data_IF_989579705475
#
_entry.id   IF_989579705475
#
_cell.length_a   1.000
_cell.length_b   1.000
_cell.length_c   1.000
_cell.angle_alpha   90.00
_cell.angle_beta   90.00
_cell.angle_gamma   90.00
#
_symmetry.space_group_name_H-M   'P 1'
#
loop_
_entity.id
_entity.type
_entity.pdbx_description
1 polymer ?
#
# COMPACT_ATOMS: atom_id res chain seq x y z
N UNK A 1 9.02 -4.16 41.13
CA UNK A 1 8.34 -3.23 39.90
C UNK A 1 9.21 -3.48 38.58
N UNK A 2 8.61 -4.04 37.62
CA UNK A 2 9.00 -4.32 36.49
C UNK A 2 9.90 -2.73 35.49
N UNK A 3 10.60 -2.73 35.05
CA UNK A 3 11.68 -1.41 34.97
C UNK A 3 11.43 -1.39 33.20
N UNK A 4 11.68 0.33 33.13
CA UNK A 4 11.75 0.35 31.43
C UNK A 4 13.19 1.06 31.01
N UNK A 5 13.93 0.46 30.04
CA UNK A 5 14.95 1.59 29.82
C UNK A 5 14.69 2.82 28.21
N UNK A 6 14.26 3.64 28.64
CA UNK A 6 13.68 4.27 27.50
C UNK A 6 15.13 5.17 26.48
N UNK A 7 14.62 4.97 25.41
CA UNK A 7 15.47 5.52 24.12
C UNK A 7 15.21 6.77 23.26
N UNK A 8 15.55 8.03 23.23
CA UNK A 8 15.14 8.80 22.97
C UNK A 8 15.98 9.63 21.90
N UNK A 9 15.47 9.76 20.48
CA UNK A 9 16.65 10.94 19.34
C UNK A 9 16.95 12.33 20.34
N UNK A 10 17.87 12.45 20.30
CA UNK A 10 18.60 13.78 21.01
C UNK A 10 19.46 14.70 20.08
N UNK A 11 18.69 16.00 19.75
CA UNK A 11 20.05 17.00 18.84
C UNK A 11 20.61 17.68 20.06
N UNK A 12 20.18 18.22 20.86
CA UNK A 12 20.05 19.35 22.14
C UNK A 12 19.04 19.44 23.07
N UNK A 13 19.34 20.14 24.01
CA UNK A 13 18.29 20.29 25.38
C UNK A 13 17.39 20.86 24.93
N UNK A 14 17.07 21.77 23.96
CA UNK A 14 15.91 22.57 23.76
C UNK A 14 14.79 21.76 23.10
N UNK A 15 15.30 20.45 22.28
CA UNK A 15 14.70 19.50 21.28
C UNK A 15 14.33 18.45 22.39
N UNK A 16 15.03 18.04 23.50
CA UNK A 16 14.26 16.59 24.44
C UNK A 16 14.39 16.97 25.52
N UNK A 17 15.08 18.42 26.29
CA UNK A 17 14.82 18.51 27.50
C UNK A 17 13.74 18.00 28.29
N UNK A 18 12.38 18.40 27.50
CA UNK A 18 11.03 17.89 28.43
C UNK A 18 10.70 16.81 28.14
N UNK A 19 10.74 15.59 26.89
CA UNK A 19 11.02 14.49 27.11
C UNK A 19 11.54 13.39 28.09
N UNK A 20 12.98 14.02 27.68
CA UNK A 20 13.84 13.75 29.11
C UNK A 20 13.18 13.56 30.73
N UNK A 21 12.74 14.90 31.01
CA UNK A 21 12.41 15.33 32.02
C UNK A 21 11.49 14.18 32.63
N UNK A 22 10.55 14.63 31.84
CA UNK A 22 8.99 13.50 32.12
C UNK A 22 9.06 11.94 32.07
N UNK A 23 9.90 11.31 31.20
CA UNK A 23 10.79 10.48 31.49
C UNK A 23 11.72 9.77 32.63
N UNK A 24 12.49 10.70 33.01
CA UNK A 24 12.74 10.92 34.23
C UNK A 24 12.66 10.90 35.36
N UNK A 25 11.28 11.52 35.36
CA UNK A 25 10.36 11.52 36.61
C UNK A 25 9.51 10.92 37.22
N UNK A 26 9.24 9.56 35.98
CA UNK A 26 8.50 8.09 36.23
C UNK A 26 9.62 7.33 36.86
N UNK A 27 8.78 6.47 37.73
CA UNK A 27 9.10 5.47 39.03
C UNK A 27 9.71 4.35 38.23
N UNK A 28 8.67 4.47 37.12
CA UNK A 28 9.11 2.83 36.07
C UNK A 28 9.83 2.88 34.80
N UNK A 29 10.49 4.08 35.23
CA UNK A 29 11.82 4.58 33.96
C UNK A 29 12.98 4.28 34.99
N UNK A 30 14.00 2.85 34.40
CA UNK A 30 15.44 2.91 34.98
C UNK A 30 16.30 3.85 34.65
N UNK A 31 16.56 3.74 33.35
CA UNK A 31 17.48 4.32 32.34
C UNK A 31 16.36 5.52 31.34
N UNK A 32 17.03 6.59 31.06
CA UNK A 32 17.22 7.10 29.45
C UNK A 32 18.32 7.20 28.88
N UNK A 33 18.29 7.27 27.64
CA UNK A 33 19.46 6.47 26.64
C UNK A 33 18.72 8.00 25.88
N UNK A 34 20.03 8.54 25.53
CA UNK A 34 19.98 9.67 23.96
C UNK A 34 20.42 8.78 22.85
N UNK A 35 20.01 8.86 21.81
CA UNK A 35 20.46 8.60 20.23
C UNK A 35 21.68 9.49 19.79
N UNK A 36 21.78 9.34 19.31
CA UNK A 36 22.77 10.61 18.49
C UNK A 36 22.62 10.03 17.01
N UNK A 37 22.16 8.89 16.70
CA UNK A 37 21.67 8.34 15.59
C UNK A 37 20.35 7.88 15.48
N UNK A 38 20.06 8.12 14.01
CA UNK A 38 18.39 7.45 13.88
C UNK A 38 18.08 5.99 13.80
N UNK A 39 16.94 5.62 14.36
CA UNK A 39 16.01 4.41 14.78
C UNK A 39 15.86 3.51 13.44
N UNK A 40 16.18 3.87 12.03
CA UNK A 40 16.03 3.31 11.09
C UNK A 40 17.67 2.74 10.65
N UNK A 41 18.63 2.59 11.43
CA UNK A 41 20.09 2.00 11.23
C UNK A 41 20.16 1.08 11.89
N UNK A 42 20.66 -0.10 11.14
CA UNK A 42 20.87 -1.41 11.97
C UNK A 42 21.68 -1.40 13.01
N UNK A 43 22.91 -0.49 13.37
CA UNK A 43 23.79 -0.33 14.28
C UNK A 43 23.24 0.50 15.88
N UNK A 44 22.02 1.71 15.30
CA UNK A 44 21.63 2.23 16.20
C UNK A 44 20.46 0.89 16.97
N UNK A 45 20.10 -0.07 16.14
CA UNK A 45 19.03 -1.03 16.58
C UNK A 45 19.79 -1.88 17.50
N UNK A 46 20.96 -1.90 17.23
CA UNK A 46 21.94 -3.51 18.13
C UNK A 46 22.34 -2.20 18.95
N UNK A 47 22.87 -1.21 19.38
CA UNK A 47 22.80 -0.18 20.84
C UNK A 47 21.38 -0.51 21.59
N UNK A 48 20.62 -0.43 20.71
CA UNK A 48 19.29 -0.50 21.49
C UNK A 48 19.35 -1.23 22.30
N UNK A 49 19.72 -2.77 21.50
CA UNK A 49 19.51 -3.80 22.18
C UNK A 49 20.11 -4.14 23.21
N UNK A 50 21.49 -3.55 22.92
CA UNK A 50 22.09 -3.73 23.95
C UNK A 50 22.56 -3.14 24.96
N UNK A 51 21.84 -2.23 25.04
CA UNK A 51 21.66 -1.26 26.67
C UNK A 51 19.99 -1.55 26.99
N UNK A 52 19.20 -2.40 26.91
CA UNK A 52 17.86 -2.70 27.16
C UNK A 52 18.39 -3.28 28.13
N UNK A 53 18.29 -2.75 29.49
CA UNK A 53 18.69 -3.91 30.58
C UNK A 53 18.30 -3.95 31.92
N UNK A 54 16.66 -3.21 31.41
CA UNK A 54 15.39 -3.56 32.20
C UNK A 54 14.55 -4.47 31.87
N UNK A 55 13.75 -4.85 32.31
CA UNK A 55 12.32 -5.91 31.40
C UNK A 55 12.09 -5.33 30.17
N UNK A 56 11.77 -3.88 29.86
CA UNK A 56 11.21 -3.24 29.20
C UNK A 56 12.19 -2.58 28.73
N UNK A 57 11.62 -2.46 26.98
CA UNK A 57 12.42 -0.99 26.79
C UNK A 57 11.68 -0.27 26.03
N UNK A 58 11.47 0.87 26.06
CA UNK A 58 10.60 2.12 24.84
C UNK A 58 11.55 2.73 24.33
N UNK A 59 11.02 2.91 23.23
CA UNK A 59 11.82 3.62 22.12
C UNK A 59 11.36 4.42 21.36
N UNK A 60 10.99 5.98 21.43
CA UNK A 60 10.59 6.93 20.69
C UNK A 60 11.57 6.98 19.39
N UNK A 61 10.85 7.35 18.57
CA UNK A 61 10.69 7.56 17.14
C UNK A 61 11.25 8.88 16.73
N UNK A 62 10.43 10.13 17.23
CA UNK A 62 10.59 11.52 16.95
C UNK A 62 11.24 12.31 17.22
N UNK A 63 11.44 13.44 16.83
CA UNK A 63 11.99 14.65 17.99
C UNK A 63 11.27 15.63 18.52
N UNK A 64 10.08 15.81 18.12
CA UNK A 64 8.83 16.11 18.33
C UNK A 64 9.03 16.05 20.39
N UNK A 65 8.47 17.17 20.58
CA UNK A 65 8.17 16.67 22.23
C UNK A 65 7.22 15.73 22.96
N UNK A 66 7.41 14.49 23.34
CA UNK A 66 6.72 13.64 23.98
C UNK A 66 6.23 14.00 25.22
N UNK A 67 4.83 14.14 24.70
CA UNK A 67 3.56 14.07 26.26
C UNK A 67 2.91 12.82 26.93
N UNK A 68 3.47 12.00 27.66
CA UNK A 68 2.99 10.56 27.79
C UNK A 68 1.31 11.13 28.49
N UNK A 69 0.43 10.65 28.37
CA UNK A 69 -0.71 10.35 29.04
C UNK A 69 -0.87 10.37 30.26
N UNK A 70 -2.12 10.13 30.80
CA UNK A 70 -1.76 10.02 32.41
C UNK A 70 -2.22 8.80 32.44
N UNK A 71 -1.22 7.60 33.38
CA UNK A 71 -0.52 6.36 33.79
C UNK A 71 -0.50 5.79 32.45
N UNK A 72 0.26 6.23 31.36
CA UNK A 72 0.46 5.66 30.19
C UNK A 72 1.18 4.57 29.91
N UNK A 73 2.26 4.61 30.81
CA UNK A 73 3.43 3.61 30.59
C UNK A 73 3.27 2.34 31.91
N UNK A 74 2.20 2.87 32.77
CA UNK A 74 1.83 1.52 33.90
C UNK A 74 0.85 0.84 32.72
N UNK A 75 -0.24 1.80 31.80
CA UNK A 75 -1.08 0.85 31.17
C UNK A 75 -0.52 0.24 30.23
N UNK A 76 0.95 0.42 29.21
CA UNK A 76 1.84 -0.35 28.16
C UNK A 76 2.34 -1.23 28.96
N UNK A 77 2.75 -1.36 29.90
CA UNK A 77 3.70 -2.11 30.86
C UNK A 77 2.71 -3.30 30.92
N UNK A 78 1.44 -3.38 31.93
CA UNK A 78 0.31 -4.09 31.93
C UNK A 78 -0.03 -4.55 30.96
N UNK A 79 -0.04 -3.87 30.07
CA UNK A 79 -0.48 -4.78 28.06
C UNK A 79 0.12 -5.86 27.99
N UNK A 80 1.60 -5.55 27.94
CA UNK A 80 2.68 -6.00 27.13
C UNK A 80 3.32 -7.16 28.27
N UNK A 81 2.79 -7.33 29.70
CA UNK A 81 3.06 -8.29 30.66
C UNK A 81 1.48 -9.16 30.06
N UNK A 82 -0.49 -9.05 30.35
CA UNK A 82 -1.09 -9.51 30.16
C UNK A 82 -0.75 -10.74 28.94
N UNK A 83 -0.42 -9.52 28.16
CA UNK A 83 -0.33 -10.64 26.68
C UNK A 83 0.96 -11.31 26.18
N UNK A 84 1.97 -11.20 27.06
CA UNK A 84 3.38 -11.18 26.65
C UNK A 84 3.95 -10.67 25.07
N UNK A 85 3.45 -9.54 24.97
CA UNK A 85 3.82 -9.20 23.53
C UNK A 85 4.78 -9.02 23.13
N UNK A 86 5.50 -8.99 22.15
CA UNK A 86 7.34 -8.61 21.79
C UNK A 86 6.93 -6.73 21.55
N UNK A 87 6.16 -6.49 21.11
CA UNK A 87 5.83 -4.95 20.98
C UNK A 87 4.07 -4.40 21.44
N UNK A 88 3.95 -3.62 22.24
CA UNK A 88 2.95 -2.82 22.43
C UNK A 88 2.90 -1.62 21.88
N UNK A 89 2.08 -0.98 20.98
CA UNK A 89 2.04 0.22 20.95
C UNK A 89 0.93 0.63 20.77
N UNK A 90 0.30 2.08 20.31
CA UNK A 90 -0.88 2.65 21.18
C UNK A 90 -1.27 4.23 19.65
N UNK A 91 -2.41 4.09 19.82
CA UNK A 91 -3.06 5.02 19.62
C UNK A 91 -2.36 6.75 20.19
N UNK A 92 -2.17 7.75 19.21
CA UNK A 92 -1.73 9.12 19.83
C UNK A 92 -2.62 10.20 19.29
N UNK A 93 -2.52 11.13 20.20
CA UNK A 93 -2.33 12.62 19.65
C UNK A 93 -1.49 13.26 18.98
N UNK A 94 -2.22 14.30 17.97
CA UNK A 94 -0.82 15.24 17.23
C UNK A 94 -1.80 16.60 18.35
N UNK A 95 -0.43 17.27 18.75
CA UNK A 95 -1.10 18.71 18.96
C UNK A 95 -0.59 19.31 18.32
N UNK A 96 -1.44 20.37 17.39
CA UNK A 96 -1.14 21.48 16.10
C UNK A 96 -2.06 22.53 16.47
N UNK A 97 -1.42 23.62 17.07
CA UNK A 97 -1.87 25.01 17.30
C UNK A 97 -2.68 25.00 18.50
N UNK A 98 -1.99 23.93 19.58
CA UNK A 98 -2.45 23.79 21.09
C UNK A 98 -3.78 23.27 20.90
N UNK A 99 -4.17 22.11 19.58
CA UNK A 99 -5.75 21.86 19.55
C UNK A 99 -5.32 20.30 19.35
N UNK A 100 -5.78 19.21 20.97
CA UNK A 100 -5.48 17.91 20.49
C UNK A 100 -6.23 17.22 19.21
N UNK A 101 -5.45 16.71 18.45
CA UNK A 101 -5.75 15.60 16.97
C UNK A 101 -5.78 14.34 17.62
N UNK A 102 -6.91 13.89 17.28
CA UNK A 102 -7.00 11.82 17.44
C UNK A 102 -5.89 11.48 16.10
N UNK A 103 -4.77 10.55 16.17
CA UNK A 103 -4.50 10.08 15.10
C UNK A 103 -4.19 8.54 15.31
N UNK A 104 -5.20 7.60 15.32
CA UNK A 104 -5.50 6.38 15.38
C UNK A 104 -4.47 5.81 14.78
N UNK A 105 -4.31 4.22 15.02
CA UNK A 105 -2.97 3.53 14.14
C UNK A 105 -4.30 2.02 14.01
N UNK A 106 -3.83 0.91 13.21
CA UNK A 106 -3.94 -0.35 13.42
C UNK A 106 -3.63 -1.50 13.90
N UNK A 107 -4.14 -2.48 13.83
CA UNK A 107 -4.16 -3.90 14.25
C UNK A 107 -2.97 -4.03 13.27
N UNK A 108 -1.80 -5.29 13.73
CA UNK A 108 -0.95 -5.49 13.39
C UNK A 108 -1.08 -7.18 12.94
N UNK A 109 -1.11 -7.02 11.32
CA UNK A 109 -1.41 -8.72 10.76
C UNK A 109 0.03 -9.46 10.07
N UNK A 110 -0.03 -10.76 10.11
CA UNK A 110 0.62 -11.36 9.03
C UNK A 110 1.02 -10.73 8.05
N UNK A 111 -0.34 -10.36 7.17
CA UNK A 111 0.44 -9.73 6.20
C UNK A 111 0.68 -7.97 6.14
N UNK A 112 1.02 -6.99 7.72
CA UNK A 112 1.10 -5.82 7.75
C UNK A 112 2.62 -5.77 7.23
N UNK A 113 3.39 -6.36 6.15
CA UNK A 113 4.30 -6.37 5.76
C UNK A 113 4.95 -4.58 4.81
N UNK A 114 3.74 -3.84 4.52
CA UNK A 114 4.66 -2.76 4.14
C UNK A 114 5.41 -1.91 5.12
N UNK A 115 6.37 -1.16 4.33
CA UNK A 115 7.53 -0.19 5.37
C UNK A 115 7.11 0.81 5.58
N UNK A 116 6.23 1.11 5.32
CA UNK A 116 5.32 2.38 6.09
C UNK A 116 4.37 2.53 6.80
N UNK A 117 3.96 0.90 7.44
CA UNK A 117 3.23 0.77 8.86
C UNK A 117 3.58 1.25 9.37
N UNK A 118 2.08 2.09 10.48
CA UNK A 118 2.37 3.37 11.35
C UNK A 118 2.10 2.42 12.69
N UNK A 119 3.16 2.80 13.41
CA UNK A 119 2.83 2.43 14.63
C UNK A 119 2.51 3.39 15.59
N UNK A 120 2.78 4.29 15.38
CA UNK A 120 2.85 5.81 16.08
C UNK A 120 4.45 5.67 16.64
N UNK A 121 4.72 7.16 16.86
CA UNK A 121 6.19 7.16 17.68
C UNK A 121 6.67 6.45 18.80
N UNK A 122 5.96 5.96 19.48
CA UNK A 122 6.31 5.49 20.75
C UNK A 122 6.02 3.62 20.56
N UNK A 123 7.17 2.95 20.72
CA UNK A 123 7.77 1.26 20.25
C UNK A 123 7.83 0.84 22.54
N UNK A 124 6.65 -0.04 22.59
CA UNK A 124 7.43 -0.42 23.65
C UNK A 124 7.57 -2.15 23.39
N UNK A 125 9.08 -2.19 23.72
CA UNK A 125 9.48 -3.87 23.66
C UNK A 125 9.86 -4.68 24.91
N UNK A 126 8.98 -5.58 24.62
CA UNK A 126 9.84 -6.74 25.83
C UNK A 126 11.52 -6.86 25.49
N UNK A 127 12.18 -6.28 26.31
CA UNK A 127 13.41 -6.55 26.34
C UNK A 127 14.26 -7.76 26.10
N UNK A 128 14.20 -8.77 26.45
CA UNK A 128 14.10 -10.16 25.72
C UNK A 128 13.71 -10.53 24.38
N UNK A 129 12.58 -10.17 24.07
CA UNK A 129 12.33 -10.26 22.25
C UNK A 129 12.86 -9.65 21.73
N UNK A 130 12.73 -8.71 21.84
CA UNK A 130 14.05 -7.17 21.23
C UNK A 130 15.36 -8.19 21.12
N UNK A 131 16.22 -8.33 22.01
CA UNK A 131 17.23 -8.96 21.88
C UNK A 131 17.71 -9.92 21.04
N UNK A 132 16.56 -10.84 21.65
CA UNK A 132 16.64 -12.50 20.53
C UNK A 132 16.38 -12.07 19.12
N UNK A 133 15.28 -10.74 18.61
CA UNK A 133 14.88 -10.61 17.65
C UNK A 133 16.23 -9.52 16.62
N UNK A 134 17.09 -8.96 17.29
CA UNK A 134 18.39 -8.11 16.62
C UNK A 134 19.47 -9.45 16.88
N UNK A 135 19.67 -10.42 17.47
CA UNK A 135 20.40 -11.48 17.32
C UNK A 135 20.35 -12.51 15.97
N UNK A 136 18.70 -12.12 14.93
CA UNK A 136 18.62 -12.88 14.15
C UNK A 136 18.35 -11.80 13.23
N UNK A 137 18.23 -10.84 13.10
CA UNK A 137 19.23 -9.66 12.06
C UNK A 137 20.76 -9.86 11.42
N UNK A 138 20.44 -10.53 10.76
CA UNK A 138 21.96 -11.64 9.47
C UNK A 138 22.17 -9.98 9.05
N UNK A 139 22.06 -9.15 8.41
CA UNK A 139 22.09 -8.38 7.56
C UNK A 139 22.45 -6.51 8.93
N UNK A 140 23.14 -5.89 7.62
CA UNK A 140 23.15 -4.59 8.36
C UNK A 140 22.38 -3.75 7.37
N UNK A 141 22.05 -2.35 7.73
CA UNK A 141 20.91 -1.71 7.21
C UNK A 141 21.68 -0.47 7.59
N UNK A 142 21.44 0.90 6.43
CA UNK A 142 21.30 2.23 6.99
C UNK A 142 20.08 2.80 6.91
N UNK A 143 18.99 2.39 6.58
CA UNK A 143 17.34 2.68 6.62
C UNK A 143 16.37 1.96 6.42
N UNK A 144 16.99 0.60 6.65
CA UNK A 144 16.02 -0.40 7.02
C UNK A 144 16.35 -1.17 8.16
N UNK A 145 17.02 -0.88 9.06
CA UNK A 145 17.25 -1.63 10.65
C UNK A 145 16.06 -1.94 11.18
N UNK A 146 15.08 -0.71 11.66
CA UNK A 146 14.07 -0.61 12.21
C UNK A 146 12.79 -1.45 11.86
N UNK A 147 13.23 -1.79 10.06
CA UNK A 147 12.25 -2.35 9.27
C UNK A 147 12.32 -3.76 9.71
N UNK A 148 13.56 -4.21 9.76
CA UNK A 148 14.19 -5.67 9.15
C UNK A 148 13.66 -6.21 10.88
N UNK A 149 14.10 -5.10 12.08
CA UNK A 149 13.62 -5.49 13.68
C UNK A 149 12.18 -5.93 14.00
N UNK A 150 11.49 -5.06 13.39
CA UNK A 150 10.10 -5.44 13.55
C UNK A 150 9.56 -7.05 12.50
N UNK A 151 10.35 -7.30 11.48
CA UNK A 151 9.87 -8.24 10.69
C UNK A 151 10.89 -9.46 11.62
N UNK A 152 11.67 -9.16 12.33
CA UNK A 152 12.55 -10.63 13.21
C UNK A 152 11.72 -10.89 14.06
N UNK A 153 10.91 -9.42 14.65
CA UNK A 153 10.35 -9.61 15.96
C UNK A 153 8.57 -9.91 15.97
N UNK A 154 7.93 -10.00 14.75
CA UNK A 154 6.52 -10.57 14.27
C UNK A 154 6.86 -12.29 14.04
N UNK A 155 7.83 -12.48 13.26
CA UNK A 155 7.93 -13.96 13.57
C UNK A 155 8.00 -15.04 14.56
N UNK A 156 7.98 -14.25 15.72
CA UNK A 156 7.95 -15.20 16.83
C UNK A 156 6.62 -14.39 18.02
N UNK A 157 7.07 -13.59 18.22
CA UNK A 157 5.67 -12.54 19.05
C UNK A 157 4.65 -11.85 18.48
N UNK A 158 3.68 -11.75 19.46
CA UNK A 158 2.98 -11.01 19.34
C UNK A 158 2.90 -8.95 19.41
N UNK A 159 2.50 -8.33 18.23
CA UNK A 159 2.42 -7.08 18.02
C UNK A 159 1.02 -6.43 18.28
N UNK A 160 0.90 -5.94 19.48
CA UNK A 160 -0.34 -5.60 20.10
C UNK A 160 -0.91 -4.27 20.00
N UNK A 161 -1.51 -3.77 19.44
CA UNK A 161 -2.34 -2.39 19.49
C UNK A 161 -3.12 -2.26 20.81
N UNK A 162 -2.53 -1.47 21.59
CA UNK A 162 -3.44 -0.60 22.42
C UNK A 162 -5.16 -0.24 22.28
N UNK A 163 -4.90 0.27 21.11
CA UNK A 163 -6.23 1.17 20.50
C UNK A 163 -6.55 2.23 21.62
N UNK A 164 -5.65 2.87 22.55
CA UNK A 164 -5.90 3.87 23.44
C UNK A 164 -4.73 4.91 23.06
N UNK A 165 -5.45 6.07 23.39
CA UNK A 165 -4.47 7.46 23.09
C UNK A 165 -3.62 7.62 24.14
N UNK A 166 -2.58 7.34 23.97
CA UNK A 166 -1.44 6.70 25.45
C UNK A 166 -0.54 8.20 25.43
N UNK A 167 -0.25 9.11 24.61
CA UNK A 167 0.58 10.54 24.64
C UNK A 167 0.57 11.07 23.50
N UNK A 168 0.53 11.91 23.74
CA UNK A 168 0.88 13.12 22.36
C UNK A 168 2.27 13.60 22.06
N UNK A 169 1.96 14.23 20.81
CA UNK A 169 3.33 14.54 19.81
C UNK A 169 2.89 16.12 19.98
N UNK A 170 3.82 16.76 20.14
CA UNK A 170 3.86 18.01 20.24
C UNK A 170 4.83 18.68 19.06
N UNK A 171 3.80 19.57 18.12
CA UNK A 171 4.58 20.14 17.04
C UNK A 171 4.91 21.49 17.41
N UNK A 172 6.15 21.68 18.16
CA UNK A 172 6.70 23.10 18.26
C UNK A 172 6.88 24.21 16.80
N UNK A 173 7.03 23.57 15.68
CA UNK A 173 7.12 23.97 14.75
C UNK A 173 6.53 24.06 13.43
N UNK A 174 5.92 25.16 12.86
CA UNK A 174 4.76 25.35 11.90
C UNK A 174 5.09 24.82 10.56
N UNK A 175 6.26 24.12 10.51
CA UNK A 175 6.87 24.01 9.11
C UNK A 175 6.22 23.30 8.09
N UNK A 176 5.23 23.63 6.90
CA UNK A 176 4.59 22.73 6.44
C UNK A 176 4.82 21.09 6.15
N UNK A 177 4.09 20.01 6.82
CA UNK A 177 4.10 19.10 6.25
C UNK A 177 3.04 18.57 5.05
N UNK A 178 3.70 19.28 3.72
CA UNK A 178 3.35 18.51 2.60
C UNK A 178 4.31 17.51 2.09
N UNK A 179 3.01 16.88 1.07
CA UNK A 179 3.66 15.28 0.33
C UNK A 179 3.97 14.19 1.02
N UNK A 180 3.34 13.32 1.24
CA UNK A 180 3.86 11.79 1.63
C UNK A 180 3.30 10.82 0.47
N UNK A 181 2.58 11.03 -0.04
CA UNK A 181 1.62 10.26 -0.80
C UNK A 181 2.29 9.28 -2.13
N UNK A 182 3.60 9.66 -2.00
CA UNK A 182 4.10 9.24 -3.04
C UNK A 182 5.65 8.92 -3.11
N UNK A 183 6.41 8.87 -1.52
CA UNK A 183 7.54 9.26 -1.02
C UNK A 183 8.13 7.96 -1.88
N UNK A 184 7.36 6.80 -1.89
CA UNK A 184 8.27 5.32 -2.04
C UNK A 184 8.56 5.26 -3.62
N UNK A 185 8.35 6.50 -4.85
CA UNK A 185 9.04 6.42 -5.91
C UNK A 185 9.58 7.48 -6.07
N UNK A 186 9.76 8.34 -4.85
CA UNK A 186 11.27 9.36 -4.78
C UNK A 186 12.54 8.80 -5.38
N UNK A 187 12.76 9.19 -6.42
CA UNK A 187 14.15 8.53 -6.99
C UNK A 187 14.99 9.10 -5.82
N UNK A 188 15.43 9.87 -5.29
CA UNK A 188 16.07 9.93 -3.85
C UNK A 188 15.54 9.06 -2.92
N UNK A 189 15.18 8.36 -2.82
CA UNK A 189 14.93 7.29 -1.77
C UNK A 189 15.42 5.61 -2.75
N UNK A 190 15.90 5.76 -3.32
CA UNK A 190 16.27 4.47 -4.21
C UNK A 190 17.22 3.43 -2.87
N UNK A 191 17.78 4.17 -2.49
CA UNK A 191 18.75 3.20 -1.23
C UNK A 191 18.18 2.46 -0.34
N UNK A 192 16.82 3.57 0.24
CA UNK A 192 16.28 3.11 1.00
C UNK A 192 15.06 2.05 0.32
N UNK A 193 15.00 2.39 -0.88
CA UNK A 193 13.70 1.09 -1.40
C UNK A 193 14.50 -0.45 -1.50
N UNK A 194 15.69 -0.13 -2.12
CA UNK A 194 16.45 -1.47 -2.11
C UNK A 194 16.82 -2.07 -0.71
N UNK A 195 17.09 -1.20 0.36
CA UNK A 195 17.21 -2.06 1.58
C UNK A 195 15.70 -2.58 2.25
N UNK A 196 15.17 -2.07 2.33
CA UNK A 196 13.36 -2.48 2.47
C UNK A 196 12.64 -3.64 1.71
N UNK A 197 13.49 -3.49 0.30
CA UNK A 197 12.85 -5.12 -0.50
C UNK A 197 14.05 -5.59 -0.24
N UNK A 198 15.20 -5.90 0.09
CA UNK A 198 16.21 -6.78 0.54
C UNK A 198 15.50 -7.47 2.54
N UNK A 199 15.47 -6.67 3.22
CA UNK A 199 14.76 -6.85 4.41
C UNK A 199 13.13 -7.54 4.30
N UNK A 200 12.56 -7.16 3.57
CA UNK A 200 11.17 -7.66 3.28
C UNK A 200 11.38 -9.54 2.74
N UNK A 201 12.42 -9.05 1.33
CA UNK A 201 12.49 -10.72 0.76
C UNK A 201 13.07 -11.45 1.66
N UNK A 202 14.19 -11.01 2.58
CA UNK A 202 14.42 -11.94 3.68
C UNK A 202 13.60 -12.79 4.64
N UNK A 203 12.46 -11.88 4.92
CA UNK A 203 11.70 -12.20 6.12
C UNK A 203 10.78 -12.92 5.46
N UNK A 204 10.38 -12.91 3.76
CA UNK A 204 9.93 -14.00 3.80
C UNK A 204 10.20 -15.52 3.23
N UNK A 205 11.38 -15.17 2.45
CA UNK A 205 12.39 -16.63 2.65
C UNK A 205 12.04 -17.75 4.01
N UNK A 206 12.28 -17.08 5.13
CA UNK A 206 12.12 -17.22 6.40
C UNK A 206 11.37 -18.06 6.88
N UNK A 207 9.87 -17.24 6.54
CA UNK A 207 8.66 -17.64 6.99
C UNK A 207 8.06 -18.73 5.74
N UNK A 208 8.74 -18.64 4.81
CA UNK A 208 7.76 -19.70 3.63
C UNK A 208 7.31 -18.89 2.71
N UNK A 209 7.07 -17.82 2.41
CA UNK A 209 6.24 -16.87 1.83
C UNK A 209 6.90 -16.58 0.67
N UNK A 210 8.33 -16.95 0.31
CA UNK A 210 9.15 -16.47 -0.92
C UNK A 210 8.83 -17.47 -2.33
N UNK A 211 8.30 -16.66 -3.27
CA UNK A 211 8.17 -17.69 -4.67
C UNK A 211 9.54 -17.23 -5.60
N UNK A 212 10.12 -18.27 -5.82
CA UNK A 212 11.33 -17.99 -7.01
C UNK A 212 10.23 -17.67 -8.53
N UNK A 213 11.45 -16.64 -9.25
CA UNK A 213 10.98 -16.36 -10.74
C UNK A 213 10.37 -17.80 -11.23
N UNK A 214 9.72 -18.21 -10.97
CA UNK A 214 9.25 -19.48 -11.74
C UNK A 214 7.34 -19.20 -12.14
N UNK A 215 7.05 -18.89 -13.32
CA UNK A 215 5.32 -19.12 -13.46
C UNK A 215 5.30 -19.76 -14.82
N UNK A 216 3.65 -20.37 -14.49
CA UNK A 216 3.07 -20.41 -15.68
C UNK A 216 2.89 -20.66 -16.74
N UNK A 217 3.11 -20.76 -17.66
CA UNK A 217 3.04 -20.47 -19.25
C UNK A 217 1.13 -20.03 -19.37
N UNK A 218 1.05 -19.28 -20.18
CA UNK A 218 -0.14 -18.76 -20.57
C UNK A 218 -0.99 -19.32 -22.07
N UNK A 219 -1.56 -19.59 -22.30
CA UNK A 219 -2.24 -19.89 -23.55
C UNK A 219 -3.61 -19.00 -23.81
N UNK A 220 -3.35 -18.27 -25.07
CA UNK A 220 -4.25 -17.27 -25.39
C UNK A 220 -4.79 -17.92 -26.24
N UNK A 221 -5.02 -19.05 -26.21
CA UNK A 221 -5.51 -19.76 -27.30
C UNK A 221 -7.57 -20.10 -26.72
N UNK A 222 -7.35 -20.33 -25.43
CA UNK A 222 -9.05 -19.77 -24.49
C UNK A 222 -9.91 -19.45 -24.76
N UNK A 223 -11.20 -19.52 -25.20
CA UNK A 223 -12.59 -19.17 -25.58
C UNK A 223 -12.22 -18.82 -27.12
N UNK A 224 -13.53 -18.26 -27.26
CA UNK A 224 -13.87 -17.39 -28.29
C UNK A 224 -14.63 -16.35 -27.97
N UNK A 225 -13.86 -15.21 -28.44
CA UNK A 225 -14.30 -13.70 -28.41
C UNK A 225 -14.48 -12.81 -29.49
N UNK A 226 -15.47 -12.35 -29.48
CA UNK A 226 -15.81 -11.09 -30.88
C UNK A 226 -14.63 -10.18 -31.28
N UNK A 227 -14.03 -9.72 -29.99
CA UNK A 227 -13.00 -8.49 -29.81
C UNK A 227 -11.89 -9.08 -29.20
N UNK A 228 -10.56 -8.56 -30.35
CA UNK A 228 -9.71 -8.62 -29.30
C UNK A 228 -8.96 -8.25 -27.27
N UNK A 229 -10.26 -6.91 -27.54
CA UNK A 229 -9.80 -6.28 -26.18
C UNK A 229 -11.26 -5.02 -25.98
N UNK A 230 -11.23 -5.34 -25.12
CA UNK A 230 -12.66 -4.21 -24.03
C UNK A 230 -12.00 -3.51 -23.36
N UNK A 231 -12.19 -2.17 -22.91
CA UNK A 231 -11.58 -1.30 -22.22
C UNK A 231 -13.03 -1.50 -21.04
N UNK A 232 -12.30 -1.37 -19.66
CA UNK A 232 -13.59 -1.60 -18.98
C UNK A 232 -13.62 -0.09 -18.41
N UNK A 233 -14.73 0.57 -18.48
CA UNK A 233 -15.16 2.03 -17.35
C UNK A 233 -15.82 1.74 -16.36
N UNK A 234 -15.88 1.28 -14.95
CA UNK A 234 -16.76 1.66 -13.82
C UNK A 234 -16.87 3.21 -13.37
N UNK A 235 -18.29 3.29 -13.52
CA UNK A 235 -18.65 4.48 -13.28
C UNK A 235 -19.42 4.89 -12.42
N UNK A 236 -19.49 6.00 -11.71
CA UNK A 236 -21.05 6.48 -10.64
C UNK A 236 -20.62 8.26 -10.53
N UNK A 237 -20.96 9.05 -10.88
CA UNK A 237 -21.71 10.44 -10.63
C UNK A 237 -20.06 11.05 -10.87
N UNK A 238 -20.14 10.99 -12.39
CA UNK A 238 -18.44 11.42 -13.29
C UNK A 238 -19.11 12.03 -14.89
N UNK A 239 -20.26 12.77 -14.71
CA UNK A 239 -21.23 13.65 -15.42
C UNK A 239 -19.93 14.68 -16.48
N UNK A 240 -19.21 15.07 -15.46
CA UNK A 240 -18.09 15.91 -15.61
C UNK A 240 -16.67 15.69 -16.75
N UNK A 241 -16.75 14.07 -16.27
CA UNK A 241 -15.42 13.24 -16.95
C UNK A 241 -15.74 12.14 -17.84
N UNK A 242 -16.68 11.38 -17.83
CA UNK A 242 -16.53 10.20 -18.81
C UNK A 242 -16.63 10.83 -20.28
N UNK A 243 -17.01 12.08 -20.49
CA UNK A 243 -17.17 12.01 -22.37
C UNK A 243 -15.45 12.04 -22.60
N UNK A 244 -15.02 12.71 -21.94
CA UNK A 244 -13.82 12.95 -22.27
C UNK A 244 -12.59 11.24 -22.27
N UNK A 245 -13.19 10.79 -21.15
CA UNK A 245 -12.73 9.45 -20.88
C UNK A 245 -13.15 8.74 -22.12
N UNK A 246 -14.19 8.18 -22.89
CA UNK A 246 -15.08 7.55 -23.87
C UNK A 246 -14.04 7.94 -24.54
N UNK A 247 -13.74 9.72 -25.34
CA UNK A 247 -13.49 9.87 -26.75
C UNK A 247 -11.54 9.31 -26.72
N UNK A 248 -11.22 9.28 -25.63
CA UNK A 248 -9.78 9.09 -25.45
C UNK A 248 -9.92 7.31 -25.90
N UNK A 249 -10.85 6.34 -25.45
CA UNK A 249 -11.34 5.33 -26.00
C UNK A 249 -11.35 5.10 -27.42
N UNK A 250 -12.44 5.91 -27.86
CA UNK A 250 -12.54 5.87 -28.98
C UNK A 250 -11.30 6.18 -30.69
N UNK A 251 -10.52 7.23 -29.90
CA UNK A 251 -9.30 7.65 -30.74
C UNK A 251 -7.99 6.50 -30.60
N UNK A 252 -8.38 5.57 -30.34
CA UNK A 252 -7.61 4.26 -30.41
C UNK A 252 -7.54 3.60 -31.60
N UNK A 253 -5.98 3.69 -32.00
CA UNK A 253 -5.56 2.81 -33.13
C UNK A 253 -5.18 1.55 -33.08
N UNK A 254 -6.16 0.89 -33.33
CA UNK A 254 -5.27 -1.22 -33.25
C UNK A 254 -5.35 -1.59 -34.47
N UNK A 255 -4.84 -2.64 -34.93
CA UNK A 255 -4.84 -3.89 -35.54
C UNK A 255 -5.45 -4.44 -35.36
N UNK A 256 -6.28 -4.96 -34.27
CA UNK A 256 -7.62 -5.89 -33.99
C UNK A 256 -9.31 -4.89 -33.37
N UNK A 257 -10.04 -5.58 -33.49
CA UNK A 257 -11.01 -5.08 -33.01
C UNK A 257 -11.21 -4.82 -31.73
N UNK A 258 -11.82 -3.86 -31.27
CA UNK A 258 -12.23 -3.51 -29.66
C UNK A 258 -13.34 -3.14 -29.19
N UNK A 259 -14.10 -2.74 -28.35
CA UNK A 259 -15.10 -2.38 -27.97
C UNK A 259 -14.52 -1.59 -26.46
N UNK A 260 -15.75 -0.65 -25.88
CA UNK A 260 -15.45 -0.11 -24.58
C UNK A 260 -17.04 -0.62 -23.86
N UNK A 261 -16.76 -1.02 -22.62
CA UNK A 261 -18.02 -1.07 -22.00
C UNK A 261 -17.71 -0.56 -20.30
N UNK A 262 -19.02 0.63 -20.47
CA UNK A 262 -19.27 1.62 -19.52
C UNK A 262 -20.18 0.76 -18.53
N UNK A 263 -19.87 0.50 -17.47
CA UNK A 263 -20.82 -0.23 -16.24
C UNK A 263 -21.07 0.83 -15.02
N UNK A 264 -22.59 1.87 -15.33
CA UNK A 264 -22.95 2.72 -14.67
C UNK A 264 -23.21 2.11 -13.45
N UNK A 265 -23.36 2.67 -12.11
CA UNK A 265 -23.64 2.12 -11.47
C UNK A 265 -24.66 2.64 -10.51
N UNK A 266 -25.63 3.44 -11.54
CA UNK A 266 -26.64 4.11 -10.94
C UNK A 266 -25.93 5.45 -10.68
N UNK A 267 -25.53 6.33 -11.86
CA UNK A 267 -25.43 7.40 -11.52
C UNK A 267 -26.56 8.35 -12.22
N UNK A 268 -26.72 9.65 -10.96
CA UNK A 268 -27.58 10.28 -10.74
C UNK A 268 -27.64 11.98 -10.86
N UNK A 269 -26.17 12.08 -11.65
CA UNK A 269 -25.46 13.60 -11.95
C UNK A 269 -25.64 13.98 -13.23
N UNK A 270 -26.12 13.31 -14.26
CA UNK A 270 -26.05 13.36 -15.73
C UNK A 270 -25.36 12.51 -16.64
N UNK A 271 -24.42 11.29 -16.00
CA UNK A 271 -23.65 10.16 -16.38
C UNK A 271 -24.12 10.23 -16.83
N UNK A 272 -25.41 9.34 -17.39
CA UNK A 272 -25.90 8.24 -17.97
C UNK A 272 -26.33 8.93 -19.23
N UNK A 273 -27.09 10.00 -19.04
CA UNK A 273 -27.06 10.61 -20.44
C UNK A 273 -25.76 11.61 -21.48
N UNK A 274 -24.58 11.99 -20.46
CA UNK A 274 -22.95 11.70 -21.40
C UNK A 274 -22.82 10.84 -22.10
N UNK A 275 -22.77 9.50 -21.30
CA UNK A 275 -22.32 8.21 -21.82
C UNK A 275 -23.57 7.94 -23.41
N UNK A 276 -25.02 8.55 -23.05
CA UNK A 276 -25.50 8.12 -24.06
C UNK A 276 -25.49 8.95 -25.55
N UNK A 277 -24.59 10.09 -25.20
CA UNK A 277 -24.39 10.95 -26.51
C UNK A 277 -23.01 9.87 -27.35
N UNK A 278 -22.92 9.14 -27.10
CA UNK A 278 -21.68 7.87 -27.72
C UNK A 278 -22.56 6.58 -28.23
N UNK A 279 -23.64 6.42 -27.84
CA UNK A 279 -24.26 5.46 -28.50
C UNK A 279 -24.45 5.21 -29.94
N UNK A 280 -24.14 6.62 -30.81
CA UNK A 280 -24.55 5.88 -32.15
C UNK A 280 -23.02 4.80 -32.81
N UNK A 281 -22.32 5.20 -31.95
CA UNK A 281 -20.67 4.36 -32.26
C UNK A 281 -21.02 3.00 -31.48
N UNK A 282 -20.97 1.79 -32.12
CA UNK A 282 -21.33 0.48 -31.92
C UNK A 282 -20.37 -0.25 -31.20
N UNK A 283 -19.23 0.51 -31.13
CA UNK A 283 -18.23 -0.09 -30.20
C UNK A 283 -18.64 0.03 -28.77
N UNK A 284 -19.51 1.04 -28.57
CA UNK A 284 -19.81 1.85 -26.98
C UNK A 284 -20.67 0.75 -26.11
N UNK A 285 -20.79 0.07 -25.34
CA UNK A 285 -21.57 -0.79 -25.11
C UNK A 285 -21.94 -0.37 -23.42
N UNK A 286 -22.84 0.44 -22.93
CA UNK A 286 -23.71 1.31 -21.84
C UNK A 286 -24.41 0.00 -20.64
N UNK A 287 -23.74 -0.36 -19.87
CA UNK A 287 -24.60 -1.40 -18.86
C UNK A 287 -25.08 -0.90 -17.26
N UNK A 288 -26.27 -1.17 -17.32
CA UNK A 288 -26.78 -0.53 -15.70
C UNK A 288 -27.02 -1.82 -15.32
N UNK A 289 -26.38 -2.47 -14.32
CA UNK A 289 -26.50 -3.68 -13.48
C UNK A 289 -27.73 -3.61 -12.78
N UNK A 290 -28.81 -3.84 -12.68
CA UNK A 290 -29.95 -4.32 -11.92
C UNK A 290 -29.95 -4.32 -10.66
N UNK A 291 -28.94 -4.65 -9.87
CA UNK A 291 -28.07 -4.77 -8.75
C UNK A 291 -27.48 -4.03 -8.15
N UNK A 292 -27.50 -2.71 -6.77
CA UNK A 292 -27.28 -1.73 -6.47
C UNK A 292 -26.20 -1.79 -4.93
N UNK A 293 -25.53 -3.18 -4.96
CA UNK A 293 -24.29 -3.32 -4.24
C UNK A 293 -23.31 -3.52 -4.87
N UNK A 294 -23.31 -3.11 -5.73
CA UNK A 294 -21.50 -3.35 -6.67
C UNK A 294 -20.78 -2.17 -5.82
N UNK A 295 -19.19 -2.38 -5.66
CA UNK A 295 -18.17 -2.12 -5.21
C UNK A 295 -17.39 -1.65 -6.51
N UNK A 296 -15.97 -1.13 -6.84
CA UNK A 296 -15.56 -1.19 -8.20
C UNK A 296 -15.37 -2.62 -9.04
N UNK A 297 -14.35 -3.10 -7.79
CA UNK A 297 -14.49 -4.99 -8.10
C UNK A 297 -15.59 -5.75 -8.60
N UNK A 298 -16.90 -5.22 -7.73
CA UNK A 298 -18.41 -5.94 -8.51
C UNK A 298 -18.70 -5.35 -10.01
N UNK A 299 -18.27 -4.09 -10.21
CA UNK A 299 -18.66 -3.58 -11.60
C UNK A 299 -17.70 -4.14 -12.33
N UNK A 300 -16.06 -4.47 -12.24
CA UNK A 300 -15.05 -5.31 -12.84
C UNK A 300 -15.46 -6.62 -13.42
N UNK A 301 -16.19 -7.01 -12.43
CA UNK A 301 -16.87 -8.53 -12.48
C UNK A 301 -17.93 -8.46 -13.59
N UNK A 302 -18.92 -7.69 -12.95
CA UNK A 302 -19.73 -7.49 -14.30
C UNK A 302 -19.86 -7.35 -15.74
N UNK A 303 -18.87 -6.04 -15.84
CA UNK A 303 -18.27 -6.00 -16.90
C UNK A 303 -17.63 -7.66 -17.60
N UNK A 304 -16.64 -7.61 -16.97
CA UNK A 304 -15.84 -8.96 -17.55
C UNK A 304 -16.84 -9.94 -17.91
N UNK A 305 -17.63 -10.71 -17.28
CA UNK A 305 -18.79 -11.42 -17.05
C UNK A 305 -19.44 -11.43 -18.06
N UNK A 306 -19.38 -10.27 -18.85
CA UNK A 306 -20.61 -9.53 -19.78
C UNK A 306 -19.94 -10.33 -21.08
N UNK A 307 -21.22 -10.32 -22.09
CA UNK A 307 -20.92 -11.35 -23.51
C UNK A 307 -20.08 -10.00 -24.11
N UNK A 308 -19.98 -9.44 -24.37
CA UNK A 308 -19.03 -8.38 -24.82
C UNK A 308 -17.66 -8.28 -24.19
N UNK A 309 -17.43 -8.93 -23.35
CA UNK A 309 -15.91 -8.64 -22.67
C UNK A 309 -15.29 -9.31 -24.01
N UNK A 310 -13.87 -8.62 -24.48
CA UNK A 310 -13.12 -9.18 -25.53
C UNK A 310 -12.18 -10.63 -24.41
N UNK A 311 -11.12 -10.93 -25.03
CA UNK A 311 -10.04 -11.84 -25.10
C UNK A 311 -9.66 -10.95 -24.08
N UNK A 312 -8.73 -9.70 -24.21
CA UNK A 312 -8.31 -8.84 -22.88
C UNK A 312 -9.14 -7.42 -22.39
N UNK A 313 -9.38 -7.65 -20.71
CA UNK A 313 -10.12 -6.94 -20.07
C UNK A 313 -9.09 -5.53 -19.87
N UNK A 314 -9.12 -4.23 -20.19
CA UNK A 314 -8.30 -3.32 -20.13
C UNK A 314 -9.03 -1.99 -19.22
N UNK A 315 -8.32 -1.49 -18.42
CA UNK A 315 -8.82 -0.80 -17.55
C UNK A 315 -8.74 0.84 -17.84
N UNK A 316 -9.73 1.36 -17.85
CA UNK A 316 -9.68 3.06 -17.39
C UNK A 316 -10.52 3.55 -16.89
N UNK A 317 -10.01 4.25 -15.60
CA UNK A 317 -10.98 4.96 -14.71
C UNK A 317 -11.76 6.49 -15.41
N UNK A 318 -12.95 6.48 -15.03
CA UNK A 318 -13.94 7.23 -15.20
C UNK A 318 -13.31 8.46 -15.64
N UNK A 319 -12.37 8.87 -15.42
CA UNK A 319 -12.02 10.30 -14.78
C UNK A 319 -10.72 10.47 -14.69
N UNK A 320 -10.20 9.26 -15.68
CA UNK A 320 -8.49 9.74 -16.29
C UNK A 320 -8.59 9.36 -17.90
N UNK A 321 -7.68 9.45 -18.63
CA UNK A 321 -7.19 9.70 -20.37
C UNK A 321 -6.31 8.29 -20.80
N UNK A 322 -6.17 7.92 -21.35
CA UNK A 322 -5.16 7.46 -22.14
C UNK A 322 -4.02 8.62 -22.61
N UNK A 323 -2.75 8.30 -22.67
CA UNK A 323 -1.88 8.91 -23.03
C UNK A 323 -2.05 9.80 -24.61
N UNK A 324 -2.36 8.38 -25.38
CA UNK A 324 -2.25 8.75 -26.88
C UNK A 324 -3.04 7.45 -27.48
N UNK A 325 -3.00 7.79 -29.51
CA UNK A 325 -3.81 6.99 -29.74
C UNK A 325 -3.49 5.51 -29.82
N UNK A 326 -2.18 4.81 -29.27
CA UNK A 326 -1.65 3.97 -29.80
C UNK A 326 -1.33 3.18 -28.33
N UNK A 327 -2.43 3.98 -27.04
CA UNK A 327 -2.00 2.80 -25.86
C UNK A 327 -2.49 1.49 -25.63
N UNK A 328 -3.69 1.11 -26.57
CA UNK A 328 -3.94 0.15 -26.18
C UNK A 328 -3.68 -0.66 -27.19
N UNK A 329 -3.00 -0.77 -28.60
CA UNK A 329 -2.27 -1.38 -29.09
C UNK A 329 -0.93 -1.69 -28.48
N UNK A 330 -0.30 -0.88 -27.64
CA UNK A 330 0.76 -1.23 -26.74
C UNK A 330 0.23 -2.22 -25.77
N UNK A 331 -0.60 -1.91 -25.13
CA UNK A 331 -1.26 -2.73 -23.98
C UNK A 331 -1.07 -4.36 -24.54
N UNK A 332 -2.17 -4.50 -25.75
CA UNK A 332 -2.31 -5.94 -26.02
C UNK A 332 -0.38 -6.45 -26.99
N UNK A 333 0.14 -5.93 -27.45
CA UNK A 333 1.28 -6.69 -27.62
C UNK A 333 1.97 -6.52 -26.55
N UNK A 334 1.93 -6.08 -25.53
CA UNK A 334 3.00 -6.64 -24.28
C UNK A 334 1.83 -7.83 -23.95
N UNK A 335 0.69 -8.49 -23.98
CA UNK A 335 0.35 -9.24 -23.37
C UNK A 335 1.18 -10.35 -24.49
N UNK A 336 0.85 -10.59 -25.59
CA UNK A 336 1.36 -11.36 -26.72
C UNK A 336 3.01 -11.61 -26.87
N UNK A 337 3.96 -10.72 -26.57
CA UNK A 337 5.56 -10.52 -26.39
C UNK A 337 5.97 -11.00 -24.92
N UNK A 338 5.09 -10.52 -23.79
CA UNK A 338 5.62 -10.83 -22.53
C UNK A 338 4.96 -12.33 -22.07
N UNK A 339 3.79 -12.95 -22.65
CA UNK A 339 3.32 -14.04 -22.21
C UNK A 339 2.72 -13.79 -20.94
N UNK A 340 1.96 -12.96 -20.36
CA UNK A 340 1.98 -12.83 -19.00
C UNK A 340 0.23 -12.83 -18.77
N UNK A 341 -0.20 -12.86 -17.92
CA UNK A 341 -1.79 -12.88 -17.32
C UNK A 341 -2.34 -11.49 -16.92
N UNK A 342 -1.72 -10.61 -17.05
CA UNK A 342 -1.66 -9.09 -16.72
C UNK A 342 -0.59 -8.36 -17.19
N UNK A 343 -0.91 -6.96 -17.50
CA UNK A 343 0.01 -6.13 -17.74
C UNK A 343 -0.60 -4.53 -16.93
N UNK A 344 0.84 -4.55 -16.53
CA UNK A 344 0.62 -3.02 -15.77
C UNK A 344 1.65 -1.96 -16.41
N UNK A 345 0.96 -0.80 -17.28
CA UNK A 345 1.82 0.12 -17.27
C UNK A 345 2.83 1.26 -16.33
N UNK A 346 2.83 2.91 -17.03
CA UNK A 346 3.43 3.91 -16.04
C UNK A 346 2.30 4.56 -16.36
N UNK A 347 1.74 5.14 -15.18
CA UNK A 347 0.88 6.75 -15.69
C UNK A 347 2.08 7.77 -15.12
N UNK A 348 1.03 8.95 -15.84
CA UNK A 348 1.58 10.71 -15.69
C UNK A 348 0.58 11.26 -14.59
N UNK A 349 0.97 11.88 -13.83
CA UNK A 349 -0.15 12.82 -13.34
C UNK A 349 -0.12 14.10 -13.51
N UNK A 350 -1.62 14.40 -13.59
CA UNK A 350 -1.95 15.47 -14.34
C UNK A 350 -3.03 16.17 -13.41
N UNK A 351 -2.77 18.03 -14.17
CA UNK A 351 -4.31 18.09 -13.43
C UNK A 351 -5.47 18.18 -14.69
N UNK A 352 -6.41 18.70 -14.37
CA UNK A 352 -7.23 18.89 -15.61
C UNK A 352 -7.31 19.29 -17.03
N UNK A 353 -6.33 20.33 -17.11
CA UNK A 353 -5.67 20.81 -18.27
C UNK A 353 -4.74 19.85 -18.80
N UNK A 354 -4.44 19.00 -18.23
CA UNK A 354 -3.26 18.01 -18.93
C UNK A 354 -1.91 18.54 -18.30
N UNK A 355 -1.71 19.63 -17.39
CA UNK A 355 -0.64 19.43 -16.91
C UNK A 355 0.21 18.87 -15.61
N UNK A 356 1.33 18.87 -16.17
CA UNK A 356 2.00 17.61 -15.18
C UNK A 356 2.19 17.68 -13.47
N UNK A 357 1.61 17.45 -12.46
CA UNK A 357 1.94 17.45 -11.06
C UNK A 357 2.39 16.62 -10.48
N UNK A 358 3.41 17.26 -9.07
CA UNK A 358 4.31 15.97 -8.68
C UNK A 358 3.57 15.00 -8.23
N UNK A 359 4.56 13.74 -8.17
CA UNK A 359 5.94 13.73 -8.17
C UNK A 359 6.20 13.26 -9.71
N UNK A 360 4.90 13.93 -10.99
CA UNK A 360 5.47 13.31 -11.90
C UNK A 360 4.75 12.18 -12.57
N UNK A 361 6.33 11.23 -13.39
CA UNK A 361 5.77 9.96 -13.87
C UNK A 361 5.69 8.95 -12.80
N UNK A 362 4.79 7.57 -12.73
CA UNK A 362 4.57 6.77 -11.61
C UNK A 362 5.47 5.63 -12.34
N UNK A 363 6.28 4.97 -12.55
CA UNK A 363 6.36 4.00 -13.74
C UNK A 363 7.37 2.72 -12.48
N UNK A 364 6.79 2.37 -11.17
CA UNK A 364 6.92 1.37 -10.40
C UNK A 364 8.06 0.24 -11.09
N UNK A 365 9.01 0.84 -10.83
CA UNK A 365 10.48 0.16 -11.49
C UNK A 365 10.97 -0.78 -10.46
N UNK A 366 10.49 -0.61 -9.17
CA UNK A 366 11.08 -1.88 -8.39
C UNK A 366 10.31 -2.87 -8.67
N UNK A 367 9.13 -3.08 -10.00
CA UNK A 367 8.67 -4.56 -10.28
C UNK A 367 9.72 -4.91 -11.38
N UNK A 368 10.45 -6.00 -11.26
CA UNK A 368 11.16 -6.68 -11.47
C UNK A 368 10.51 -7.87 -11.88
N UNK A 369 10.97 -9.31 -13.13
CA UNK A 369 10.30 -10.69 -13.30
C UNK A 369 11.27 -11.48 -12.21
N UNK A 370 12.01 -11.04 -11.14
CA UNK A 370 13.28 -11.71 -10.20
C UNK A 370 12.63 -11.75 -9.15
N UNK A 371 11.60 -10.20 -8.71
CA UNK A 371 11.50 -10.11 -7.37
C UNK A 371 10.19 -9.15 -7.10
N UNK A 372 9.53 -8.40 -8.02
CA UNK A 372 8.53 -7.96 -8.29
C UNK A 372 7.02 -8.57 -7.58
N UNK A 373 6.74 -10.27 -7.60
CA UNK A 373 6.09 -10.81 -6.65
C UNK A 373 6.23 -10.60 -5.93
N UNK A 374 7.07 -10.74 -4.88
CA UNK A 374 7.49 -10.55 -3.69
C UNK A 374 7.67 -9.41 -3.07
N UNK A 375 8.08 -8.47 -3.63
CA UNK A 375 8.04 -6.76 -3.16
C UNK A 375 6.44 -6.25 -3.68
N UNK A 376 5.93 -7.05 -4.23
CA UNK A 376 4.47 -6.56 -4.35
C UNK A 376 3.85 -6.60 -3.11
N UNK A 377 4.29 -7.41 -2.17
CA UNK A 377 3.72 -7.62 -0.69
C UNK A 377 4.23 -6.35 0.08
N UNK A 378 5.20 -5.49 -0.08
CA UNK A 378 5.59 -4.65 0.48
C UNK A 378 4.91 -3.47 0.46
N UNK A 379 4.86 -3.10 -0.82
CA UNK A 379 4.14 -1.54 -1.85
C UNK A 379 2.23 -1.78 -1.66
N UNK A 380 1.67 -0.65 -2.02
CA UNK A 380 1.14 0.15 -1.72
C UNK A 380 -0.17 -0.18 -2.87
N UNK A 381 1.10 -0.93 -3.99
CA UNK A 381 -0.10 -0.49 -5.75
C UNK A 381 1.06 -0.83 -6.45
N UNK A 382 0.24 -1.40 -7.65
CA UNK A 382 0.99 -2.71 -8.62
C UNK A 382 1.31 -1.16 -10.02
N UNK A 383 0.83 -0.50 -9.53
CA UNK A 383 0.72 0.55 -11.30
C UNK A 383 -0.16 0.00 -11.96
N UNK A 384 -0.35 1.68 -12.92
CA UNK A 384 -1.74 1.95 -13.80
C UNK A 384 -1.58 1.95 -15.05
N UNK A 385 -2.25 1.71 -16.54
CA UNK A 385 -3.39 1.11 -16.73
C UNK A 385 -3.17 -0.02 -16.13
N UNK A 386 -3.61 -0.94 -15.95
CA UNK A 386 -3.92 -2.68 -15.20
C UNK A 386 -5.11 -3.01 -16.44
N UNK A 387 -4.00 -4.13 -16.94
CA UNK A 387 -5.19 -4.80 -18.48
C UNK A 387 -4.52 -6.45 -17.76
N UNK A 388 -5.97 -7.27 -17.85
CA UNK A 388 -5.76 -9.04 -17.36
C UNK A 388 -6.18 -9.71 -18.72
N UNK A 389 -5.85 -10.82 -18.17
CA UNK A 389 -6.23 -11.94 -19.79
C UNK A 389 -7.67 -12.68 -19.17
N UNK A 390 -9.07 -11.79 -19.56
CA UNK A 390 -10.27 -12.61 -19.47
C UNK A 390 -10.31 -13.59 -19.10
N UNK A 391 -9.97 -15.03 -19.49
CA UNK A 391 -10.11 -16.08 -18.81
C UNK A 391 -9.56 -16.30 -17.34
N UNK A 392 -8.60 -15.47 -17.06
CA UNK A 392 -7.60 -15.67 -15.70
C UNK A 392 -8.48 -14.91 -14.78
N UNK A 393 -8.78 -13.46 -15.21
CA UNK A 393 -9.51 -12.58 -14.58
C UNK A 393 -10.83 -12.99 -14.26
N UNK A 394 -11.70 -14.12 -15.01
CA UNK A 394 -13.00 -14.47 -14.01
C UNK A 394 -13.14 -15.73 -13.68
N UNK A 395 -11.33 -16.66 -13.75
CA UNK A 395 -11.32 -17.51 -12.81
C UNK A 395 -11.17 -17.45 -11.24
N UNK A 396 -10.66 -15.81 -11.78
CA UNK A 396 -10.36 -15.63 -9.74
C UNK A 396 -11.22 -14.28 -9.16
N UNK A 397 -12.00 -13.32 -10.02
CA UNK A 397 -12.97 -12.57 -9.47
C UNK A 397 -11.92 -11.57 -9.04
N UNK A 398 -12.79 -10.52 -9.32
CA UNK A 398 -12.35 -8.84 -8.18
C UNK A 398 -13.20 -9.25 -6.85
N UNK A 399 -12.60 -9.04 -5.57
CA UNK A 399 -13.64 -8.47 -4.35
C UNK A 399 -14.60 -7.62 -4.96
N UNK A 400 -15.46 -7.58 -3.83
CA UNK A 400 -16.51 -6.55 -4.47
C UNK A 400 -16.46 -5.44 -3.15
N UNK A 401 -15.30 -4.84 -3.49
CA UNK A 401 -15.28 -3.46 -2.89
C UNK A 401 -14.71 -1.86 -3.64
N UNK A 402 -14.22 -1.27 -3.19
CA UNK A 402 -13.70 0.19 -3.87
C UNK A 402 -12.70 0.20 -3.86
N UNK A 403 -11.75 -0.43 -3.19
CA UNK A 403 -10.54 -0.25 -2.59
C UNK A 403 -9.51 -1.22 -2.53
N UNK A 404 -8.73 -1.58 -3.04
CA UNK A 404 -7.50 -3.02 -2.83
C UNK A 404 -8.24 -4.06 -3.67
N UNK A 405 -9.33 -4.38 -4.28
CA UNK A 405 -9.67 -5.22 -5.28
C UNK A 405 -8.51 -5.31 -6.53
N UNK A 406 -7.62 -4.42 -7.37
CA UNK A 406 -6.84 -4.75 -8.35
C UNK A 406 -5.74 -5.33 -7.24
N UNK A 407 -5.34 -4.85 -6.57
CA UNK A 407 -4.24 -5.21 -5.46
C UNK A 407 -4.40 -7.11 -5.21
N UNK A 408 -5.75 -7.37 -4.81
CA UNK A 408 -6.24 -8.70 -4.42
C UNK A 408 -6.00 -9.35 -5.70
N UNK A 409 -6.27 -8.74 -6.85
CA UNK A 409 -5.97 -9.51 -8.03
C UNK A 409 -4.37 -9.78 -8.83
N UNK A 410 -3.89 -8.47 -8.21
CA UNK A 410 -2.66 -9.12 -8.96
C UNK A 410 -1.91 -9.47 -8.03
N UNK A 411 -1.77 -9.69 -7.05
CA UNK A 411 -1.14 -10.22 -5.71
C UNK A 411 -1.49 -11.74 -6.13
N UNK A 412 -2.69 -12.53 -6.45
CA UNK A 412 -3.78 -13.80 -6.89
C UNK A 412 -2.60 -14.44 -7.85
N UNK A 413 -2.80 -13.21 -9.42
CA UNK A 413 -2.19 -13.54 -10.03
C UNK A 413 -0.33 -13.72 -10.02
N UNK A 414 0.17 -12.70 -9.53
CA UNK A 414 1.86 -12.85 -9.55
C UNK A 414 2.10 -13.93 -8.65
N UNK A 415 1.09 -14.86 -8.11
CA UNK A 415 1.36 -16.21 -7.41
C UNK A 415 1.63 -17.56 -8.63
N UNK A 416 0.81 -17.04 -9.32
CA UNK A 416 0.99 -17.86 -10.80
C UNK A 416 1.32 -17.93 -12.09
N UNK A 417 1.34 -16.75 -12.07
CA UNK A 417 1.83 -16.28 -13.57
C UNK A 417 2.49 -15.18 -13.53
N UNK A 418 3.24 -14.58 -14.69
CA UNK A 418 3.87 -13.31 -14.97
C UNK A 418 3.17 -12.26 -15.22
N UNK A 419 3.05 -11.13 -14.76
CA UNK A 419 2.45 -9.61 -14.80
C UNK A 419 3.95 -9.25 -15.59
N UNK A 420 3.18 -8.70 -16.76
CA UNK A 420 4.10 -7.99 -17.69
C UNK A 420 4.19 -6.59 -17.16
N UNK A 421 4.94 -5.78 -18.11
CA UNK A 421 5.17 -4.31 -17.36
C UNK A 421 5.96 -3.34 -18.83
N UNK A 422 5.01 -2.38 -19.00
CA UNK A 422 5.44 -1.51 -19.75
C UNK A 422 5.87 0.02 -19.27
N UNK A 423 6.96 0.35 -19.05
CA UNK A 423 7.47 1.76 -18.31
C UNK A 423 7.25 3.15 -19.12
N UNK A 424 6.41 3.18 -20.56
CA UNK A 424 6.10 4.40 -21.11
C UNK A 424 5.03 4.55 -20.70
N UNK A 425 4.87 5.98 -20.48
CA UNK A 425 3.30 6.67 -19.91
C UNK A 425 2.52 6.09 -20.86
N UNK A 426 1.20 5.22 -19.97
CA UNK A 426 0.30 5.04 -21.38
C UNK A 426 -1.15 5.48 -20.35
N UNK A 427 -1.08 6.56 -19.09
CA UNK A 427 -2.30 7.13 -18.90
C UNK A 427 -2.08 7.99 -18.12
N UNK A 428 -2.94 8.90 -18.12
CA UNK A 428 -3.02 10.10 -17.29
C UNK A 428 -3.87 9.93 -16.26
N UNK A 429 -3.53 9.43 -15.24
CA UNK A 429 -4.36 10.26 -14.05
C UNK A 429 -4.55 11.72 -13.43
N UNK A 430 -5.63 12.02 -13.32
CA UNK A 430 -6.18 13.25 -13.47
C UNK A 430 -6.19 13.59 -11.59
N UNK A 431 -6.05 14.47 -11.40
CA UNK A 431 -6.08 14.77 -10.22
C UNK A 431 -7.56 16.52 -10.28
N UNK A 432 -8.73 16.59 -9.54
CA UNK A 432 -9.59 17.78 -9.38
C UNK A 432 -9.86 17.86 -7.89
N UNK A 433 -9.98 19.05 -7.24
CA UNK A 433 -10.98 19.27 -5.99
C UNK A 433 -11.93 18.18 -5.21
N UNK A 434 -12.36 17.39 -6.88
CA UNK A 434 -13.24 16.34 -6.84
C UNK A 434 -12.45 14.72 -6.38
N UNK A 435 -11.40 14.85 -6.67
CA UNK A 435 -10.96 13.33 -6.77
C UNK A 435 -9.77 13.28 -5.80
N UNK A 436 -9.35 14.03 -4.93
CA UNK A 436 -8.01 13.68 -4.18
C UNK A 436 -8.27 12.80 -2.84
N UNK A 437 -8.00 11.20 -3.13
CA UNK A 437 -7.22 11.05 -2.16
C UNK A 437 -6.39 11.73 -0.68
N UNK A 438 -5.94 12.82 -1.33
CA UNK A 438 -4.98 13.53 -0.48
C UNK A 438 -5.66 13.97 1.03
N UNK A 439 -6.95 14.40 0.96
CA UNK A 439 -8.05 14.61 2.06
C UNK A 439 -8.52 13.70 2.20
N UNK A 440 -8.12 11.99 3.06
CA UNK A 440 -9.27 11.42 3.52
C UNK A 440 -8.33 11.12 4.81
N UNK A 441 -9.42 11.03 5.71
CA UNK A 441 -9.25 10.79 7.04
C UNK A 441 -8.49 10.35 7.55
N UNK A 442 -7.55 10.49 8.58
CA UNK A 442 -6.86 8.74 9.37
C UNK A 442 -7.55 7.74 9.26
N UNK A 443 -8.94 7.72 9.98
CA UNK A 443 -10.06 6.41 9.94
C UNK A 443 -10.14 5.83 8.43
N UNK A 444 -10.39 6.75 7.55
CA UNK A 444 -10.38 6.16 6.16
C UNK A 444 -9.45 5.60 5.79
N UNK A 445 -8.27 6.18 5.79
CA UNK A 445 -6.82 5.91 5.71
C UNK A 445 -6.14 4.45 6.10
N UNK A 446 -6.51 4.73 7.72
CA UNK A 446 -6.47 3.28 8.73
C UNK A 446 -7.22 1.96 7.64
N UNK A 447 -8.66 2.28 8.08
CA UNK A 447 -9.84 1.17 6.85
C UNK A 447 -9.22 0.38 5.63
N UNK A 448 -8.39 1.37 4.72
CA UNK A 448 -7.94 1.16 3.71
C UNK A 448 -6.42 0.16 3.44
N UNK A 449 -5.95 0.77 4.65
CA UNK A 449 -4.55 0.00 5.11
C UNK A 449 -4.66 -1.54 5.64
N UNK A 450 -5.91 -1.09 6.60
CA UNK A 450 -5.83 -2.64 7.34
C UNK A 450 -6.66 -3.56 6.69
N UNK A 451 -7.82 -3.60 5.32
CA UNK A 451 -7.71 -4.39 4.52
C UNK A 451 -6.71 -5.11 3.60
N UNK A 452 -5.89 -3.87 2.57
CA UNK A 452 -5.22 -4.74 2.13
C UNK A 452 -4.04 -5.26 3.23
N UNK A 453 -3.56 -4.60 4.44
CA UNK A 453 -3.27 -6.05 5.34
C UNK A 453 -3.58 -7.23 5.22
N UNK A 454 -5.16 -7.18 5.65
CA UNK A 454 -6.04 -8.33 5.43
C UNK A 454 -5.79 -9.44 3.96
N UNK A 455 -5.40 -8.68 2.72
CA UNK A 455 -5.01 -9.31 1.75
C UNK A 455 -4.35 -9.59 1.57
N UNK A 456 -2.87 -8.88 1.82
CA UNK A 456 -1.72 -9.80 2.03
C UNK A 456 -1.38 -10.72 3.09
N UNK A 457 -2.33 -10.84 4.01
CA UNK A 457 -2.13 -12.04 4.62
C UNK A 457 -3.09 -13.58 4.42
N UNK A 458 -3.79 -13.06 3.74
CA UNK A 458 -4.58 -14.34 2.87
C UNK A 458 -3.56 -14.66 1.80
N UNK A 459 -3.13 -13.86 1.12
CA UNK A 459 -1.95 -14.37 0.09
C UNK A 459 -1.12 -14.88 0.40
N UNK A 460 -0.61 -14.38 1.72
CA UNK A 460 1.20 -14.77 2.34
C UNK A 460 0.41 -16.10 3.16
N UNK A 461 0.03 -16.04 3.44
CA UNK A 461 -0.94 -17.78 4.28
C UNK A 461 -0.54 -18.73 3.18
N UNK A 462 -1.95 -17.86 1.54
CA UNK A 462 -1.42 -19.13 0.62
C UNK A 462 -0.32 -19.48 0.05
N UNK A 463 1.00 -18.59 -0.26
CA UNK A 463 2.23 -18.99 -0.50
C UNK A 463 3.11 -19.81 0.06
N UNK A 464 2.69 -19.77 1.58
CA UNK A 464 3.33 -20.52 2.09
C UNK A 464 2.66 -22.42 2.27
N UNK A 465 1.39 -22.27 2.02
CA UNK A 465 0.56 -23.42 2.14
C UNK A 465 1.32 -23.87 0.46
N UNK A 466 1.88 -23.38 -0.45
CA UNK A 466 1.90 -23.60 -1.85
C UNK A 466 3.29 -24.15 -1.49
N UNK A 467 4.30 -23.14 -0.76
CA UNK A 467 5.57 -23.70 -0.33
C UNK A 467 5.94 -24.84 0.26
N UNK A 468 4.87 -25.31 0.86
CA UNK A 468 4.74 -26.68 1.67
C UNK A 468 4.53 -27.70 1.23
N UNK A 469 3.68 -27.49 -0.25
CA UNK A 469 3.75 -28.53 -0.88
C UNK A 469 4.90 -29.06 -1.97
N UNK A 470 5.75 -28.50 -1.83
CA UNK A 470 6.94 -28.08 -3.11
C UNK A 470 7.84 -29.51 -2.06
#
# INVERSE_FOLDING_TARGET
>A
MKKITCFVPYIDESQAGKTLSALRDSQLVDKVVCLDEPVFKSETIRRIAAESNADYALVYTKTTTLELGYMALERLLQIAQDTNAGLVYADHYQVKGGELVKAPVIDYQKGSLRDDFDFGSVLFFDAAALKESVQRMTESYQHAGLYDLRLKLSQRYALVHANEYLYSEVEEDNRKSGEKQFDYVDPRNRDRQIEMEKACTQHLKEIGGYLEPHFKDIDFSQGEFEVEASVIIPVRNRAATIGAAIESVLKQQTKFKFNLIVIDNHSTDGTTEAIDTFKADGRVVHLVPERNDLGIGGCWNYGVNSKHCGKFAVQLDSDDLYKDEHTLQTIVDAFYEQKCAMVIGSYMMTDFDLNELPPGVIDHKEWTPDNGRNNALRINGLGAPRAFYTPVLRSIGLPNTSYGEDYAMGLNISRHYQIGRIYDVLYLCRRWGGNSDAALSIEKVNANNLYKDRIRTWELEARIALNKQR
#
